data_IF_039091549783
#
_entry.id   IF_039091549783
#
_cell.length_a   1.000
_cell.length_b   1.000
_cell.length_c   1.000
_cell.angle_alpha   90.00
_cell.angle_beta   90.00
_cell.angle_gamma   90.00
#
_symmetry.space_group_name_H-M   'P 1'
#
loop_
_entity.id
_entity.type
_entity.pdbx_description
1 polymer ?
#
# COMPACT_ATOMS: atom_id res chain seq x y z
N UNK A 1 -26.54 -52.13 7.97
CA UNK A 1 -27.02 -50.89 7.11
C UNK A 1 -26.72 -49.83 8.06
N UNK A 2 -25.64 -49.77 9.37
CA UNK A 2 -25.04 -48.88 10.08
C UNK A 2 -23.72 -48.63 9.02
N UNK A 3 -23.33 -49.62 8.81
CA UNK A 3 -21.72 -49.71 8.20
C UNK A 3 -21.65 -48.78 6.74
N UNK A 4 -23.17 -48.79 5.93
CA UNK A 4 -23.05 -47.75 4.79
C UNK A 4 -23.20 -46.69 5.20
N UNK A 5 -23.72 -46.37 6.47
CA UNK A 5 -24.37 -45.18 6.86
C UNK A 5 -22.22 -44.33 6.99
N UNK A 6 -21.96 -45.22 7.27
CA UNK A 6 -20.93 -44.85 8.02
C UNK A 6 -19.77 -44.17 6.66
N UNK A 7 -19.76 -45.40 5.73
CA UNK A 7 -18.81 -45.29 4.63
C UNK A 7 -18.88 -44.06 3.74
N UNK A 8 -20.68 -43.89 3.81
CA UNK A 8 -20.76 -43.15 2.76
C UNK A 8 -20.72 -41.53 3.60
N UNK A 9 -20.40 -41.15 4.86
CA UNK A 9 -20.14 -39.52 5.02
C UNK A 9 -18.36 -39.82 5.24
N UNK A 10 -17.95 -40.60 5.58
CA UNK A 10 -16.19 -41.07 5.70
C UNK A 10 -16.03 -40.31 3.76
N UNK A 11 -16.51 -40.86 3.15
CA UNK A 11 -16.21 -40.78 1.50
C UNK A 11 -16.70 -38.97 1.50
N UNK A 12 -17.84 -38.52 2.17
CA UNK A 12 -17.95 -36.88 1.81
C UNK A 12 -17.14 -36.09 2.22
N UNK A 13 -16.71 -36.97 3.61
CA UNK A 13 -15.92 -35.94 4.40
C UNK A 13 -14.55 -35.81 4.29
N UNK A 14 -14.05 -37.05 3.50
CA UNK A 14 -12.54 -36.92 2.99
C UNK A 14 -12.76 -36.10 1.89
N UNK A 15 -13.86 -36.07 0.61
CA UNK A 15 -14.02 -35.50 -0.45
C UNK A 15 -13.71 -33.91 -0.19
N UNK A 16 -14.52 -33.71 0.84
CA UNK A 16 -14.89 -31.92 0.88
C UNK A 16 -13.20 -31.24 1.24
N UNK A 17 -12.94 -32.48 2.48
CA UNK A 17 -11.11 -32.19 2.69
C UNK A 17 -9.92 -31.79 2.09
N UNK A 18 -10.15 -32.90 0.75
CA UNK A 18 -9.11 -32.55 0.16
C UNK A 18 -9.64 -31.36 -1.07
N UNK A 19 -10.43 -31.19 -1.47
CA UNK A 19 -11.72 -30.07 -2.08
C UNK A 19 -10.58 -28.30 -1.53
N UNK A 20 -11.06 -28.54 -0.17
CA UNK A 20 -10.64 -27.64 0.80
C UNK A 20 -9.35 -27.42 0.50
N UNK A 21 -8.58 -28.35 1.06
CA UNK A 21 -6.85 -28.44 0.68
C UNK A 21 -6.53 -27.75 -0.93
N UNK A 22 -6.91 -28.64 -1.71
CA UNK A 22 -6.56 -27.65 -2.54
C UNK A 22 -7.07 -26.27 -2.92
N UNK A 23 -7.99 -26.03 -2.90
CA UNK A 23 -8.20 -24.75 -2.93
C UNK A 23 -7.32 -23.94 -2.26
N UNK A 24 -7.33 -23.96 -0.50
CA UNK A 24 -6.33 -23.33 -0.04
C UNK A 24 -5.05 -23.19 -1.09
N UNK A 25 -4.22 -24.34 -1.25
CA UNK A 25 -3.19 -24.48 -1.52
C UNK A 25 -2.76 -23.66 -2.88
N UNK A 26 -3.72 -23.68 -3.30
CA UNK A 26 -3.63 -22.95 -4.77
C UNK A 26 -4.07 -21.33 -4.25
N UNK A 27 -4.43 -20.75 -3.14
CA UNK A 27 -5.43 -19.57 -2.63
C UNK A 27 -3.50 -19.12 -2.07
N UNK A 28 -2.63 -20.00 -1.45
CA UNK A 28 -1.54 -19.54 -0.57
C UNK A 28 -0.45 -19.54 -2.20
N UNK A 29 -0.77 -20.34 -3.36
CA UNK A 29 0.27 -20.49 -4.24
C UNK A 29 0.19 -18.93 -4.86
N UNK A 30 -1.32 -18.13 -4.86
CA UNK A 30 -1.49 -17.08 -5.33
C UNK A 30 -0.49 -15.41 -4.73
N UNK A 31 -1.13 -15.99 -3.50
CA UNK A 31 -0.49 -15.00 -2.24
C UNK A 31 0.77 -14.94 -2.49
N UNK A 32 1.97 -15.76 -2.29
CA UNK A 32 3.13 -15.65 -2.41
C UNK A 32 4.08 -15.12 -3.88
N UNK A 33 3.12 -15.27 -5.17
CA UNK A 33 3.73 -15.26 -5.88
C UNK A 33 3.26 -13.59 -6.27
N UNK A 34 2.66 -12.76 -5.64
CA UNK A 34 2.68 -11.43 -5.67
C UNK A 34 3.23 -10.54 -4.62
N UNK A 35 4.43 -11.18 -3.86
CA UNK A 35 5.83 -10.67 -3.58
C UNK A 35 6.40 -10.05 -4.46
N UNK A 36 6.80 -9.26 -5.12
CA UNK A 36 7.96 -8.71 -5.59
C UNK A 36 8.91 -8.38 -4.74
N UNK A 37 10.27 -8.89 -4.42
CA UNK A 37 11.53 -8.69 -3.92
C UNK A 37 12.00 -7.71 -4.20
N UNK A 38 11.78 -6.04 -3.54
CA UNK A 38 12.73 -5.09 -4.04
C UNK A 38 13.46 -4.82 -2.88
N UNK A 39 14.57 -5.64 -2.93
CA UNK A 39 15.86 -5.50 -2.14
C UNK A 39 17.17 -5.69 -2.91
N UNK A 40 17.59 -4.31 -3.54
CA UNK A 40 19.00 -4.34 -4.07
C UNK A 40 19.58 -2.95 -3.43
N UNK A 41 19.41 -2.86 -1.86
CA UNK A 41 20.59 -1.46 -1.71
C UNK A 41 21.80 -1.94 -1.38
N UNK A 42 23.06 -2.09 -1.99
CA UNK A 42 24.42 -1.81 -2.07
C UNK A 42 24.57 -1.18 -0.89
N UNK A 43 25.85 -2.06 0.06
CA UNK A 43 26.12 -1.58 1.43
C UNK A 43 27.08 -0.64 0.93
N UNK A 44 26.75 0.79 1.53
CA UNK A 44 28.10 1.76 1.50
C UNK A 44 28.85 1.77 2.84
N UNK A 45 29.59 1.17 2.89
CA UNK A 45 30.76 1.19 3.70
C UNK A 45 31.80 2.49 3.40
N UNK A 46 31.34 3.77 4.77
CA UNK A 46 32.65 4.55 5.42
C UNK A 46 32.00 4.90 6.27
N UNK A 47 33.18 5.49 7.34
CA UNK A 47 32.77 6.51 8.62
C UNK A 47 32.70 6.13 9.74
N UNK A 48 33.44 5.06 10.28
CA UNK A 48 33.74 5.28 11.75
C UNK A 48 33.47 6.86 11.97
N UNK A 49 32.70 7.07 13.16
CA UNK A 49 32.85 8.05 14.01
C UNK A 49 32.30 7.58 15.27
N UNK A 50 33.48 7.30 16.63
CA UNK A 50 32.82 7.13 17.54
C UNK A 50 32.26 8.82 18.32
N UNK A 51 31.08 8.83 18.51
CA UNK A 51 30.39 9.45 19.52
C UNK A 51 28.76 9.10 19.57
N UNK A 52 28.02 9.59 20.38
CA UNK A 52 26.69 9.47 20.35
C UNK A 52 26.13 10.76 20.47
N UNK A 53 25.43 11.11 19.24
CA UNK A 53 24.38 12.51 18.67
C UNK A 53 22.95 11.87 19.23
N UNK A 54 23.15 12.17 20.60
CA UNK A 54 21.22 12.45 20.57
C UNK A 54 20.45 13.73 19.65
N UNK A 55 20.73 13.45 18.49
CA UNK A 55 20.21 14.29 17.54
C UNK A 55 19.23 13.85 16.15
N UNK A 56 19.60 12.81 16.25
CA UNK A 56 19.32 11.56 15.08
C UNK A 56 17.58 11.30 15.02
N UNK A 57 16.86 11.17 15.52
CA UNK A 57 15.47 10.88 15.72
C UNK A 57 14.69 12.18 15.01
N UNK A 58 15.01 13.27 15.10
CA UNK A 58 14.04 14.35 14.58
C UNK A 58 13.89 14.60 13.40
N UNK A 59 15.24 14.36 12.60
CA UNK A 59 15.54 14.61 11.08
C UNK A 59 14.66 13.01 10.10
N UNK A 60 14.78 12.30 10.69
CA UNK A 60 13.87 11.27 9.72
C UNK A 60 12.42 12.06 9.28
N UNK A 61 12.15 13.04 8.37
CA UNK A 61 11.30 13.74 7.85
C UNK A 61 10.30 12.94 7.20
N UNK A 62 9.28 12.78 8.33
CA UNK A 62 7.98 11.61 7.97
C UNK A 62 7.83 11.77 6.34
N UNK A 63 8.18 10.97 5.78
CA UNK A 63 7.54 11.54 4.05
C UNK A 63 7.32 9.70 3.89
N UNK A 64 6.08 10.05 4.25
CA UNK A 64 4.86 9.15 4.00
C UNK A 64 4.42 8.97 2.22
N UNK A 65 5.34 7.55 2.18
CA UNK A 65 5.08 6.79 0.90
C UNK A 65 4.09 6.05 0.22
N UNK A 66 3.56 5.78 -1.22
CA UNK A 66 2.97 5.18 -1.35
C UNK A 66 2.81 4.04 -0.77
N UNK A 67 3.80 3.72 -0.47
CA UNK A 67 3.71 2.16 0.06
C UNK A 67 3.12 1.96 1.31
N UNK A 68 3.41 3.08 2.29
CA UNK A 68 3.08 3.58 3.77
C UNK A 68 1.07 3.22 3.91
N UNK A 69 0.72 3.98 3.00
CA UNK A 69 -0.35 4.35 2.38
C UNK A 69 -1.04 3.09 2.26
N UNK A 70 -0.42 2.05 1.06
CA UNK A 70 -1.31 0.57 0.95
C UNK A 70 -1.29 -0.07 1.97
N UNK A 71 -0.10 -0.13 2.87
CA UNK A 71 -0.34 -0.62 4.20
C UNK A 71 -1.13 -0.56 5.31
N UNK A 72 -2.06 0.81 4.78
CA UNK A 72 -2.77 1.06 5.95
C UNK A 72 -4.54 0.91 5.71
N UNK A 73 -4.32 1.39 4.22
CA UNK A 73 -5.58 2.06 3.26
C UNK A 73 -6.30 0.87 2.80
N UNK A 74 -5.43 -0.55 2.56
CA UNK A 74 -6.36 -1.58 2.28
C UNK A 74 -6.39 -1.27 0.61
N UNK A 75 -7.82 -1.74 0.14
CA UNK A 75 -7.93 -1.60 -0.96
C UNK A 75 -7.78 -0.24 -1.81
N UNK A 76 -8.63 0.82 -0.81
CA UNK A 76 -8.95 2.48 -1.11
C UNK A 76 -7.70 3.17 -1.16
N UNK A 77 -6.73 2.94 -1.60
CA UNK A 77 -5.08 3.35 -1.16
C UNK A 77 -5.04 5.08 -2.01
N UNK A 78 -5.97 5.21 -3.46
CA UNK A 78 -6.49 6.64 -3.96
C UNK A 78 -7.27 7.45 -2.83
N UNK A 79 -7.92 7.46 -2.34
CA UNK A 79 -8.98 8.01 -1.56
C UNK A 79 -7.38 8.71 -0.14
N UNK A 80 -7.15 7.76 -0.06
CA UNK A 80 -6.45 8.09 0.99
C UNK A 80 -4.88 9.20 0.95
N UNK A 81 -4.65 8.75 -0.11
CA UNK A 81 -3.92 9.83 -1.30
C UNK A 81 -4.03 11.11 -1.34
N UNK A 82 -5.80 11.04 -1.84
CA UNK A 82 -5.61 12.34 -1.90
C UNK A 82 -6.23 13.28 -1.13
N UNK A 83 -7.02 12.51 0.23
CA UNK A 83 -6.73 13.43 1.21
C UNK A 83 -5.45 13.82 1.98
N UNK A 84 -4.43 13.13 2.26
CA UNK A 84 -3.47 13.42 2.10
C UNK A 84 -2.43 14.47 1.87
N UNK A 85 -2.86 14.36 -0.35
CA UNK A 85 -2.17 15.80 -0.23
C UNK A 85 -2.72 17.07 -0.11
N UNK A 86 -4.31 16.69 0.19
CA UNK A 86 -4.94 18.37 1.09
C UNK A 86 -4.26 18.80 2.31
N UNK A 87 -3.81 17.47 3.37
CA UNK A 87 -2.88 18.12 4.08
C UNK A 87 -1.98 18.66 4.15
N UNK A 88 -0.93 18.08 3.09
CA UNK A 88 0.06 18.69 2.42
C UNK A 88 0.30 20.17 2.14
N UNK A 89 -1.25 20.46 0.99
CA UNK A 89 -1.29 21.71 0.83
C UNK A 89 -1.90 22.67 1.87
N UNK A 90 -2.77 22.23 2.98
CA UNK A 90 -2.87 22.70 4.47
C UNK A 90 -1.14 23.21 5.24
N UNK A 91 -0.29 22.23 5.29
CA UNK A 91 1.01 22.62 5.49
C UNK A 91 1.83 23.13 5.03
N UNK A 92 1.46 23.74 4.10
CA UNK A 92 2.27 24.59 2.89
C UNK A 92 3.00 23.60 1.90
N UNK A 93 3.25 22.34 2.26
CA UNK A 93 3.77 21.42 1.47
C UNK A 93 3.90 20.89 0.25
N UNK A 94 3.52 22.56 -0.77
CA UNK A 94 2.65 22.35 -2.08
C UNK A 94 3.49 21.21 -3.26
N UNK A 95 5.01 20.56 -3.20
CA UNK A 95 5.57 20.45 -3.90
C UNK A 95 5.23 19.05 -3.54
N UNK A 96 4.93 18.27 -2.09
CA UNK A 96 4.64 16.72 -1.92
C UNK A 96 3.43 16.71 -2.50
N UNK A 97 2.44 17.65 -2.39
CA UNK A 97 0.92 17.66 -2.70
C UNK A 97 1.21 17.53 -3.88
N UNK A 98 1.74 18.26 -5.04
CA UNK A 98 1.51 18.43 -6.47
C UNK A 98 2.05 16.54 -7.03
N UNK A 99 3.02 16.26 -6.49
CA UNK A 99 3.51 14.60 -7.01
C UNK A 99 2.27 13.95 -6.30
N UNK A 100 1.71 13.75 -5.26
CA UNK A 100 0.69 12.62 -4.80
C UNK A 100 -0.35 13.02 -5.88
N UNK A 101 -0.99 14.47 -6.27
CA UNK A 101 -2.09 14.93 -7.25
C UNK A 101 -1.74 13.84 -8.35
N UNK A 102 -0.32 14.20 -9.30
CA UNK A 102 -0.31 13.33 -10.09
C UNK A 102 -0.12 12.25 -10.63
N UNK A 103 0.44 11.33 -9.11
CA UNK A 103 0.14 10.22 -8.97
C UNK A 103 -1.40 9.73 -9.03
N UNK A 104 -2.38 10.51 -8.24
CA UNK A 104 -3.68 10.09 -8.76
C UNK A 104 -4.05 10.08 -9.68
N UNK A 105 -3.79 11.13 -10.76
CA UNK A 105 -4.27 11.30 -11.92
C UNK A 105 -3.51 10.32 -13.08
N UNK A 106 -2.77 9.40 -12.87
CA UNK A 106 -2.42 8.27 -13.37
C UNK A 106 -3.24 7.05 -13.22
N UNK A 107 -3.43 7.11 -11.76
CA UNK A 107 -3.68 5.80 -11.00
C UNK A 107 -5.22 5.89 -10.23
N UNK A 108 -5.68 6.79 -10.56
CA UNK A 108 -7.32 7.06 -10.40
C UNK A 108 -8.44 7.08 -10.77
N UNK A 109 -9.85 7.01 -10.59
CA UNK A 109 -10.92 6.54 -11.47
C UNK A 109 -11.21 7.82 -12.09
N UNK A 110 -12.02 8.04 -12.76
CA UNK A 110 -12.71 9.18 -13.71
C UNK A 110 -12.93 10.21 -12.43
N UNK A 111 -13.60 9.83 -11.11
CA UNK A 111 -14.11 10.70 -10.28
C UNK A 111 -12.80 11.26 -9.53
N UNK A 112 -11.80 10.39 -8.98
CA UNK A 112 -10.32 10.45 -8.03
C UNK A 112 -10.04 11.62 -8.77
N UNK A 113 -9.77 11.53 -10.45
CA UNK A 113 -8.53 12.29 -11.00
C UNK A 113 -9.38 13.46 -11.49
N UNK A 114 -10.89 13.55 -11.19
CA UNK A 114 -11.77 15.08 -11.71
C UNK A 114 -11.51 15.77 -10.27
N UNK A 115 -11.38 15.45 -8.91
CA UNK A 115 -10.97 15.79 -8.36
C UNK A 115 -9.55 16.18 -7.97
N UNK A 116 -8.65 15.08 -8.59
CA UNK A 116 -7.31 15.82 -8.53
C UNK A 116 -7.12 16.88 -9.16
N UNK A 117 -7.64 17.44 -10.66
CA UNK A 117 -7.80 18.11 -11.11
C UNK A 117 -7.90 19.50 -10.83
N UNK A 118 -8.78 19.17 -9.97
CA UNK A 118 -9.76 21.04 -9.48
C UNK A 118 -9.11 21.32 -8.40
N UNK A 119 -7.76 20.06 -7.75
CA UNK A 119 -7.14 20.37 -6.60
C UNK A 119 -5.86 21.03 -7.19
N UNK A 120 -5.69 20.48 -8.39
CA UNK A 120 -4.46 21.44 -8.78
C UNK A 120 -4.12 22.44 -9.21
N UNK A 121 -5.99 22.88 -9.77
CA UNK A 121 -5.91 24.26 -10.63
C UNK A 121 -6.04 25.01 -9.32
N UNK A 122 -6.28 25.07 -8.46
CA UNK A 122 -6.19 25.62 -7.21
C UNK A 122 -5.07 26.13 -6.37
N UNK A 123 -4.32 25.18 -6.64
CA UNK A 123 -3.08 25.39 -6.45
C UNK A 123 -2.25 26.32 -7.47
N UNK A 124 -2.05 25.76 -8.26
CA UNK A 124 -1.95 27.14 -9.51
C UNK A 124 -2.50 28.40 -9.72
N UNK A 125 -3.70 28.38 -9.02
CA UNK A 125 -4.41 30.07 -9.18
C UNK A 125 -3.04 30.72 -7.61
N UNK A 126 -3.17 29.88 -6.63
CA UNK A 126 -2.82 30.45 -5.33
C UNK A 126 -1.58 30.66 -5.08
N UNK A 127 -0.34 30.29 -6.39
CA UNK A 127 0.87 30.48 -6.45
C UNK A 127 1.19 31.74 -7.59
N UNK A 128 0.26 32.77 -7.57
CA UNK A 128 0.34 33.52 -8.42
C UNK A 128 -0.28 35.19 -7.49
N UNK A 129 -0.27 34.46 -6.49
CA UNK A 129 -0.80 35.96 -5.59
C UNK A 129 0.96 35.92 -4.61
#
# INVERSE_FOLDING_TARGET
MISLIIKSYLVILLSVGIGSLLVFALGLTLIFKLMPQRARVAPVNDISHDEIPIERAVNKSLTITSSDIAAISGEDTIATQLDLARAYIETGRQTLAKKILDYVLQQGNNIQQAEALRIMNLLKASSHE
#
